data_IF_855872546745
#
_entry.id   IF_855872546745
#
_cell.length_a   1.000
_cell.length_b   1.000
_cell.length_c   1.000
_cell.angle_alpha   90.00
_cell.angle_beta   90.00
_cell.angle_gamma   90.00
#
_symmetry.space_group_name_H-M   'P 1'
#
loop_
_entity.id
_entity.type
_entity.pdbx_description
1 polymer ?
#
# COMPACT_ATOMS: atom_id res chain seq x y z
N UNK A 1 -9.75 11.48 26.74
CA UNK A 1 -10.45 11.74 25.60
C UNK A 1 -10.55 9.93 24.67
N UNK A 2 -11.67 10.07 24.77
CA UNK A 2 -12.15 8.79 23.57
C UNK A 2 -12.24 8.50 22.53
N UNK A 3 -10.66 8.11 21.84
CA UNK A 3 -10.89 7.69 20.49
C UNK A 3 -11.22 6.34 20.01
N UNK A 4 -12.66 6.84 19.13
CA UNK A 4 -13.06 5.79 18.45
C UNK A 4 -12.56 5.30 17.36
N UNK A 5 -11.63 5.94 16.64
CA UNK A 5 -11.00 5.61 15.46
C UNK A 5 -9.93 5.73 15.47
N UNK A 6 -8.50 4.79 14.55
CA UNK A 6 -7.23 4.85 14.46
C UNK A 6 -7.32 4.14 13.21
N UNK A 7 -6.73 5.02 12.53
CA UNK A 7 -6.17 5.04 11.57
C UNK A 7 -4.50 5.10 10.98
N UNK A 8 -4.45 4.28 10.39
CA UNK A 8 -2.91 3.68 10.17
C UNK A 8 -2.56 3.57 8.43
N UNK A 9 -2.16 5.15 8.26
CA UNK A 9 -1.78 5.36 6.56
C UNK A 9 -0.70 4.84 6.33
N UNK A 10 -0.16 4.72 4.85
CA UNK A 10 1.35 4.06 4.84
C UNK A 10 1.51 3.66 5.77
N UNK A 11 0.99 2.21 6.21
CA UNK A 11 1.43 1.40 7.41
C UNK A 11 3.13 0.43 7.18
N UNK A 12 3.28 0.20 5.79
CA UNK A 12 4.53 -0.46 5.32
C UNK A 12 5.53 0.35 5.70
N UNK A 13 5.59 2.06 5.09
CA UNK A 13 6.34 2.58 5.21
C UNK A 13 6.69 3.59 6.55
N UNK A 14 5.31 3.09 7.38
CA UNK A 14 5.41 3.28 8.90
C UNK A 14 7.09 2.48 9.87
N UNK A 15 6.51 1.45 9.70
CA UNK A 15 7.03 0.33 10.21
C UNK A 15 8.60 0.09 9.51
N UNK A 16 8.85 -0.24 7.77
CA UNK A 16 9.92 0.13 7.62
C UNK A 16 10.96 1.32 7.98
N UNK A 17 10.51 2.44 8.30
CA UNK A 17 11.05 3.32 9.14
C UNK A 17 11.34 3.17 10.13
N UNK A 18 10.93 2.16 11.25
CA UNK A 18 11.13 1.53 12.62
C UNK A 18 10.51 1.60 13.86
N UNK A 19 9.06 3.01 12.99
CA UNK A 19 8.18 3.39 14.04
C UNK A 19 7.39 2.46 14.65
N UNK A 20 7.69 1.20 14.43
CA UNK A 20 6.81 0.37 15.37
C UNK A 20 6.92 0.21 16.75
N UNK A 21 7.85 0.28 17.65
CA UNK A 21 7.61 1.07 19.30
C UNK A 21 7.48 1.86 19.70
N UNK A 22 7.08 3.41 18.59
CA UNK A 22 5.86 3.76 19.19
C UNK A 22 4.93 4.04 18.83
N UNK A 23 4.48 3.30 17.94
CA UNK A 23 2.72 3.04 17.43
C UNK A 23 2.25 1.78 18.03
N UNK A 24 3.44 1.02 18.73
CA UNK A 24 2.85 0.03 20.25
C UNK A 24 2.69 0.62 20.77
N UNK A 25 3.63 1.94 21.54
CA UNK A 25 3.21 2.79 22.81
C UNK A 25 2.17 3.52 22.37
N UNK A 26 1.37 3.92 21.30
CA UNK A 26 0.55 4.74 21.32
C UNK A 26 -0.86 3.71 21.39
N UNK A 27 -0.74 2.70 20.61
CA UNK A 27 -1.76 2.00 20.86
C UNK A 27 -2.02 0.53 22.44
N UNK A 28 -0.71 1.11 22.94
CA UNK A 28 -1.07 0.25 24.70
C UNK A 28 -1.96 1.49 25.31
N UNK A 29 -1.28 2.81 24.65
CA UNK A 29 -1.78 4.09 25.40
C UNK A 29 -3.41 4.34 25.63
N UNK A 30 -3.41 3.92 24.12
CA UNK A 30 -5.25 3.87 23.63
C UNK A 30 -6.33 2.70 25.16
N UNK A 31 -5.46 1.79 24.85
CA UNK A 31 -6.08 0.39 25.08
C UNK A 31 -6.03 0.23 26.49
N UNK A 32 -5.11 1.29 27.27
CA UNK A 32 -5.11 1.24 28.82
C UNK A 32 -6.06 1.93 29.39
N UNK A 33 -6.13 3.08 28.44
CA UNK A 33 -7.66 3.89 28.88
C UNK A 33 -8.82 3.27 29.05
N UNK A 34 -8.96 2.08 27.64
CA UNK A 34 -10.48 1.34 28.03
C UNK A 34 -10.47 0.63 28.90
N UNK A 35 -9.13 -0.85 29.13
CA UNK A 35 -9.29 -1.78 30.21
C UNK A 35 -9.17 -1.05 31.49
N UNK A 36 -9.54 -0.16 31.63
CA UNK A 36 -9.66 0.82 33.49
C UNK A 36 -11.41 0.29 33.84
N UNK A 37 -11.95 -0.50 32.32
CA UNK A 37 -13.37 0.24 32.28
C UNK A 37 -14.29 -1.29 31.91
N UNK A 38 -12.88 -2.04 31.42
CA UNK A 38 -13.77 -3.14 30.78
C UNK A 38 -13.45 -4.44 32.45
N UNK A 39 -13.00 -4.02 33.18
CA UNK A 39 -12.40 -4.85 34.48
C UNK A 39 -13.74 -4.90 35.28
N UNK A 40 -14.79 -4.51 35.13
CA UNK A 40 -16.30 -4.90 35.83
C UNK A 40 -17.02 -5.87 34.91
N UNK A 41 -16.51 -6.47 34.11
CA UNK A 41 -17.72 -7.33 33.26
C UNK A 41 -16.75 -8.38 33.06
N UNK A 42 -17.14 -9.47 34.13
CA UNK A 42 -16.74 -11.27 34.18
C UNK A 42 -17.31 -11.71 33.10
N UNK A 43 -16.20 -12.80 32.49
CA UNK A 43 -16.62 -13.29 31.45
C UNK A 43 -17.59 -14.99 32.28
N UNK A 44 -18.73 -14.80 31.49
CA UNK A 44 -19.50 -15.56 31.48
C UNK A 44 -19.26 -16.82 30.67
N UNK A 45 -18.84 -18.01 31.72
CA UNK A 45 -18.40 -19.17 31.01
C UNK A 45 -19.30 -19.83 30.39
N UNK A 46 -18.74 -20.09 28.58
CA UNK A 46 -19.12 -20.72 27.62
C UNK A 46 -19.43 -22.14 27.87
N UNK A 47 -20.12 -23.08 28.33
CA UNK A 47 -19.76 -24.26 28.43
C UNK A 47 -20.35 -25.24 27.04
N UNK A 48 -19.94 -26.16 26.15
CA UNK A 48 -20.37 -27.20 25.74
C UNK A 48 -19.34 -27.71 25.35
N UNK A 49 -19.30 -29.07 25.77
CA UNK A 49 -19.65 -30.81 25.37
C UNK A 49 -18.95 -30.71 24.19
N UNK A 50 -18.31 -32.22 24.31
CA UNK A 50 -17.59 -33.12 24.18
C UNK A 50 -18.57 -34.33 23.15
N UNK A 51 -18.62 -34.09 21.95
CA UNK A 51 -19.09 -35.07 21.01
C UNK A 51 -17.64 -35.87 19.95
N UNK A 52 -17.57 -37.12 20.33
CA UNK A 52 -16.48 -37.88 19.43
C UNK A 52 -17.30 -38.88 18.02
N UNK A 53 -17.00 -38.74 16.47
CA UNK A 53 -17.21 -39.89 16.27
C UNK A 53 -15.90 -39.81 14.66
N UNK A 54 -15.42 -40.80 14.30
CA UNK A 54 -14.85 -41.01 13.08
C UNK A 54 -15.66 -41.42 12.27
N UNK A 55 -14.23 -40.94 11.02
CA UNK A 55 -14.46 -41.59 9.64
C UNK A 55 -13.42 -41.17 8.64
N UNK A 56 -12.65 -42.04 8.12
CA UNK A 56 -11.60 -41.83 6.62
C UNK A 56 -12.87 -42.28 5.92
N UNK A 57 -12.18 -41.14 4.31
CA UNK A 57 -12.60 -41.41 3.15
C UNK A 57 -12.32 -40.70 2.12
N UNK A 58 -11.34 -40.86 1.16
CA UNK A 58 -11.03 -40.70 -0.26
C UNK A 58 -11.48 -39.61 -1.08
N UNK A 59 -10.92 -38.62 -1.95
CA UNK A 59 -10.64 -38.57 -3.07
C UNK A 59 -11.16 -37.80 -4.02
N UNK A 60 -11.13 -36.97 -4.54
CA UNK A 60 -12.19 -36.19 -5.74
C UNK A 60 -12.03 -34.95 -5.70
N UNK A 61 -11.46 -34.11 -6.47
CA UNK A 61 -11.59 -32.49 -7.19
C UNK A 61 -13.26 -32.45 -7.84
N UNK A 62 -13.95 -31.58 -8.00
CA UNK A 62 -12.72 -30.37 -8.77
C UNK A 62 -13.59 -29.18 -8.13
N UNK A 63 -12.76 -27.44 -8.52
CA UNK A 63 -13.09 -26.66 -7.96
C UNK A 63 -14.20 -25.67 -8.17
N UNK A 64 -15.03 -24.49 -7.49
CA UNK A 64 -15.85 -23.95 -8.18
C UNK A 64 -15.25 -22.34 -8.13
N UNK A 65 -15.98 -21.44 -8.93
CA UNK A 65 -15.34 -20.24 -9.55
C UNK A 65 -16.24 -19.60 -8.58
N UNK A 66 -15.76 -17.65 -8.84
CA UNK A 66 -15.98 -17.52 -7.62
C UNK A 66 -17.72 -16.65 -7.60
N UNK A 67 -18.26 -16.64 -6.06
CA UNK A 67 -19.30 -16.02 -5.44
C UNK A 67 -19.60 -14.07 -5.33
N UNK A 68 -20.18 -13.66 -6.18
CA UNK A 68 -20.14 -12.35 -6.28
C UNK A 68 -19.84 -11.63 -5.03
N UNK A 69 -19.90 -10.44 -4.34
CA UNK A 69 -19.86 -10.37 -3.66
C UNK A 69 -20.71 -9.62 -2.63
N UNK A 70 -21.08 -10.14 -1.58
CA UNK A 70 -22.29 -10.32 -0.62
C UNK A 70 -21.83 -8.84 0.14
N UNK A 71 -23.19 -8.34 -0.01
CA UNK A 71 -22.51 -6.65 0.63
C UNK A 71 -22.71 -7.33 2.21
N UNK A 72 -21.74 -6.33 2.81
CA UNK A 72 -21.94 -7.22 4.41
C UNK A 72 -22.58 -5.36 4.59
N UNK A 73 -23.65 -6.23 5.59
CA UNK A 73 -24.00 -4.52 6.02
C UNK A 73 -23.54 -4.18 7.51
N UNK A 74 -23.66 -3.02 7.92
CA UNK A 74 -22.83 -2.78 9.13
C UNK A 74 -23.39 -3.73 10.23
N UNK A 75 -21.89 -3.63 10.77
CA UNK A 75 -22.94 -4.27 12.73
C UNK A 75 -23.26 -3.89 13.45
N UNK A 76 -24.47 -4.10 13.82
CA UNK A 76 -25.55 -3.40 14.63
C UNK A 76 -24.45 -2.78 15.67
N UNK A 77 -24.78 -1.54 16.11
CA UNK A 77 -24.51 -0.60 17.43
C UNK A 77 -25.22 -1.15 18.74
N UNK A 78 -23.84 -1.78 19.13
CA UNK A 78 -24.12 -2.08 20.48
C UNK A 78 -23.79 -1.08 21.31
N UNK A 79 -25.16 -0.27 21.76
CA UNK A 79 -25.40 0.33 22.78
C UNK A 79 -24.83 0.34 24.08
N UNK A 80 -23.95 1.11 25.03
CA UNK A 80 -24.07 1.01 26.11
C UNK A 80 -22.80 0.30 26.75
N UNK A 81 -21.25 0.40 25.96
CA UNK A 81 -20.03 0.32 25.96
C UNK A 81 -18.75 1.30 25.78
N UNK A 82 -17.66 1.66 26.45
CA UNK A 82 -16.65 2.32 25.92
C UNK A 82 -16.48 1.06 24.79
N UNK A 83 -16.67 1.13 23.57
CA UNK A 83 -16.07 0.11 22.23
C UNK A 83 -14.47 0.35 22.34
N UNK A 84 -13.88 -0.52 22.19
CA UNK A 84 -12.52 -0.29 21.90
C UNK A 84 -12.65 0.42 20.40
N UNK A 85 -11.57 1.03 20.14
CA UNK A 85 -11.19 1.90 19.26
C UNK A 85 -11.61 1.65 18.06
N UNK A 86 -12.30 1.16 16.57
CA UNK A 86 -12.02 0.78 15.46
C UNK A 86 -10.83 0.96 15.03
N UNK A 87 -9.71 0.40 14.45
CA UNK A 87 -8.59 0.39 13.30
C UNK A 87 -8.80 -0.11 12.05
N UNK A 88 -8.25 1.10 11.58
CA UNK A 88 -8.12 0.68 10.05
C UNK A 88 -6.47 0.95 9.89
N UNK A 89 -6.41 0.08 9.09
CA UNK A 89 -4.68 -0.43 8.61
C UNK A 89 -4.63 -0.15 7.06
N UNK A 90 -3.90 0.86 6.32
CA UNK A 90 -3.94 1.04 5.10
C UNK A 90 -2.50 1.01 4.65
N UNK A 91 -2.34 0.01 3.97
CA UNK A 91 -1.21 -0.49 3.08
C UNK A 91 -1.25 -0.87 1.94
N UNK A 92 -0.06 -0.29 1.01
CA UNK A 92 -0.03 -0.58 -0.92
C UNK A 92 0.59 -1.89 -0.81
N UNK A 93 1.89 -2.84 0.53
CA UNK A 93 2.24 -3.81 0.74
C UNK A 93 1.85 -4.21 1.77
N UNK A 94 1.86 -5.74 1.84
CA UNK A 94 2.05 -7.32 2.95
C UNK A 94 2.63 -7.59 3.40
N UNK A 95 3.80 -7.29 3.75
CA UNK A 95 5.26 -7.79 3.74
C UNK A 95 4.92 -8.60 5.56
N UNK A 96 5.81 -9.62 5.61
CA UNK A 96 5.60 -9.99 7.12
C UNK A 96 5.96 -9.43 8.77
N UNK A 97 6.18 -8.09 8.79
CA UNK A 97 6.11 -7.12 8.84
C UNK A 97 4.69 -6.13 9.24
N UNK A 98 4.23 -6.47 7.94
CA UNK A 98 3.07 -5.47 8.15
C UNK A 98 1.67 -6.47 8.85
N UNK A 99 2.04 -7.56 8.40
CA UNK A 99 1.18 -8.60 8.80
C UNK A 99 1.01 -8.81 10.08
N UNK A 100 2.36 -8.82 10.60
CA UNK A 100 2.51 -9.12 12.04
C UNK A 100 1.71 -8.12 12.91
N UNK A 101 1.97 -6.75 12.96
CA UNK A 101 1.38 -5.61 13.01
C UNK A 101 -0.12 -5.28 12.72
N UNK A 102 -0.51 -5.89 11.78
CA UNK A 102 -1.83 -5.87 11.28
C UNK A 102 -2.38 -7.44 12.69
N UNK A 103 -1.72 -8.04 12.56
CA UNK A 103 -2.89 -8.83 13.34
C UNK A 103 -2.48 -8.51 14.97
N UNK A 104 -1.82 -8.22 15.56
CA UNK A 104 -1.71 -7.09 16.77
C UNK A 104 -2.54 -6.10 16.62
N UNK A 105 -3.03 -4.92 15.91
CA UNK A 105 -3.81 -4.17 16.25
C UNK A 105 -5.09 -4.35 15.89
N UNK A 106 -5.28 -4.98 15.03
CA UNK A 106 -6.57 -5.57 14.33
C UNK A 106 -7.44 -6.35 14.98
N UNK A 107 -8.53 -6.15 15.03
CA UNK A 107 -9.56 -7.16 15.71
C UNK A 107 -10.42 -7.74 14.82
N UNK A 108 -10.13 -8.57 14.28
CA UNK A 108 -11.01 -9.57 12.76
C UNK A 108 -11.47 -8.51 11.77
N UNK A 109 -10.16 -8.19 11.57
CA UNK A 109 -10.11 -7.50 10.43
C UNK A 109 -10.73 -8.23 8.94
N UNK A 110 -11.42 -7.03 8.28
CA UNK A 110 -12.01 -7.60 7.18
C UNK A 110 -10.58 -6.96 5.89
N UNK A 111 -10.24 -8.03 4.75
CA UNK A 111 -8.81 -7.27 3.76
C UNK A 111 -10.22 -6.87 2.67
N UNK A 112 -9.20 -5.91 2.33
CA UNK A 112 -10.14 -5.53 1.29
C UNK A 112 -8.83 -4.98 0.21
N UNK A 113 -8.41 -5.62 -1.06
CA UNK A 113 -7.41 -5.54 -1.74
C UNK A 113 -7.72 -5.15 -3.24
N UNK A 114 -7.42 -3.80 -3.64
CA UNK A 114 -7.85 -3.39 -5.08
C UNK A 114 -6.91 -3.66 -6.17
N UNK A 115 -7.15 -4.88 -6.65
CA UNK A 115 -5.93 -5.20 -8.04
C UNK A 115 -5.80 -7.02 -8.15
N UNK A 116 -6.15 -6.81 -9.40
CA UNK A 116 -6.01 -8.52 -9.51
C UNK A 116 -4.20 -9.19 -9.22
N UNK A 117 -3.36 -8.34 -9.08
CA UNK A 117 -2.14 -9.18 -8.02
C UNK A 117 -1.65 -8.49 -6.96
N UNK A 118 -1.22 -9.80 -6.30
CA UNK A 118 -0.61 -9.36 -4.57
C UNK A 118 0.57 -7.93 -5.17
N UNK A 119 0.83 -7.44 -3.65
CA UNK A 119 1.59 -6.38 -3.76
C UNK A 119 2.39 -6.03 -4.33
N UNK A 120 3.55 -7.07 -5.26
CA UNK A 120 4.65 -7.40 -5.73
C UNK A 120 4.24 -7.69 -7.23
N UNK A 121 3.19 -7.49 -7.46
CA UNK A 121 2.59 -7.82 -9.19
C UNK A 121 2.80 -6.77 -10.14
N UNK A 122 4.00 -6.31 -10.85
CA UNK A 122 4.45 -5.74 -11.75
C UNK A 122 3.58 -5.40 -12.57
N UNK A 123 2.58 -4.27 -12.65
CA UNK A 123 1.42 -4.56 -13.91
C UNK A 123 2.10 -4.99 -15.53
N UNK A 124 1.69 -6.06 -15.92
CA UNK A 124 1.93 -6.95 -17.16
C UNK A 124 2.14 -5.92 -18.50
N UNK A 125 1.29 -4.62 -18.01
CA UNK A 125 0.97 -3.84 -19.03
C UNK A 125 2.04 -2.68 -19.48
N UNK A 126 3.19 -2.86 -18.13
CA UNK A 126 4.35 -1.87 -18.26
C UNK A 126 5.44 -2.38 -18.65
N UNK A 127 5.77 -2.70 -20.11
CA UNK A 127 7.18 -2.83 -20.88
C UNK A 127 8.81 -2.19 -19.95
N UNK A 128 9.19 -3.11 -19.43
CA UNK A 128 10.37 -2.44 -18.81
C UNK A 128 11.72 -3.04 -19.91
N UNK A 129 12.56 -2.13 -20.14
CA UNK A 129 14.18 -1.81 -20.82
C UNK A 129 15.27 -1.49 -20.26
N UNK A 130 16.01 -2.52 -19.85
CA UNK A 130 17.68 -1.88 -19.42
C UNK A 130 18.25 -1.67 -20.25
N UNK A 131 18.66 -0.36 -20.22
CA UNK A 131 20.18 -0.45 -20.98
C UNK A 131 21.57 -0.43 -20.02
N UNK A 132 22.29 -1.02 -20.53
CA UNK A 132 23.71 -1.17 -19.34
C UNK A 132 24.98 -0.24 -19.80
N UNK A 133 25.46 0.88 -19.70
CA UNK A 133 26.31 1.77 -19.90
C UNK A 133 26.84 2.98 -18.93
N UNK A 134 27.74 3.33 -19.41
CA UNK A 134 28.75 3.93 -18.16
C UNK A 134 28.16 5.57 -18.22
N UNK A 135 28.66 6.15 -16.84
CA UNK A 135 27.46 7.44 -16.49
C UNK A 135 27.74 8.36 -17.97
N UNK A 136 28.69 8.90 -18.43
CA UNK A 136 28.97 10.18 -19.42
C UNK A 136 28.21 9.56 -20.81
N UNK A 137 27.48 8.48 -20.84
CA UNK A 137 26.63 8.00 -22.39
C UNK A 137 25.16 8.12 -21.76
N UNK A 138 24.30 8.36 -20.89
CA UNK A 138 23.40 8.19 -19.98
C UNK A 138 22.59 9.20 -20.77
N UNK A 139 23.16 10.65 -21.41
CA UNK A 139 22.37 11.76 -21.31
C UNK A 139 22.22 12.04 -23.44
N UNK A 140 23.42 11.39 -24.03
CA UNK A 140 23.30 11.20 -25.16
C UNK A 140 22.02 9.65 -25.31
N UNK A 141 22.40 8.88 -24.60
CA UNK A 141 21.31 7.97 -24.85
C UNK A 141 19.72 8.36 -24.64
N UNK A 142 19.74 9.01 -23.70
CA UNK A 142 18.71 9.80 -23.45
C UNK A 142 18.08 10.68 -24.68
N UNK A 143 18.49 11.46 -25.10
CA UNK A 143 18.40 11.93 -25.89
C UNK A 143 17.88 11.58 -27.16
N UNK A 144 18.74 10.30 -27.84
CA UNK A 144 18.22 9.57 -28.50
C UNK A 144 16.74 8.73 -28.37
N UNK A 145 16.16 8.42 -27.09
CA UNK A 145 15.42 7.60 -26.74
C UNK A 145 14.06 8.70 -26.73
N UNK A 146 14.49 10.06 -26.54
CA UNK A 146 13.09 11.43 -26.69
C UNK A 146 12.89 11.74 -28.01
N UNK A 147 13.75 11.88 -28.95
CA UNK A 147 13.84 11.31 -30.10
C UNK A 147 13.00 10.52 -31.10
N UNK A 148 13.31 8.98 -30.82
CA UNK A 148 12.50 8.03 -31.22
C UNK A 148 11.02 8.33 -30.95
N UNK A 149 10.53 8.65 -29.57
CA UNK A 149 9.41 8.79 -28.98
C UNK A 149 8.51 9.91 -29.69
N UNK A 150 9.23 11.37 -29.75
CA UNK A 150 8.75 12.37 -30.42
C UNK A 150 8.62 12.09 -32.08
N UNK A 151 9.38 11.05 -32.82
CA UNK A 151 9.14 10.85 -33.97
C UNK A 151 7.75 9.51 -34.11
N UNK A 152 7.59 8.54 -32.81
CA UNK A 152 7.14 7.48 -33.24
C UNK A 152 5.40 8.31 -32.92
N UNK A 153 5.49 9.55 -32.78
CA UNK A 153 4.27 9.96 -32.10
C UNK A 153 3.39 10.91 -33.98
N UNK A 154 2.53 10.56 -34.18
CA UNK A 154 2.36 11.43 -35.80
C UNK A 154 2.32 12.65 -35.13
N UNK A 155 2.27 14.27 -36.56
CA UNK A 155 2.39 15.60 -36.34
C UNK A 155 1.12 15.91 -35.90
N UNK A 156 0.04 15.19 -36.07
CA UNK A 156 -1.36 15.20 -36.13
C UNK A 156 -1.95 14.66 -34.59
N UNK A 157 -1.43 14.77 -33.85
CA UNK A 157 -1.78 14.55 -32.15
C UNK A 157 -1.85 15.77 -31.22
N UNK A 158 -2.85 16.33 -31.11
CA UNK A 158 -3.21 17.64 -30.05
C UNK A 158 -1.96 17.75 -29.37
N UNK A 159 -2.06 16.55 -28.71
CA UNK A 159 -1.01 16.42 -27.33
C UNK A 159 -0.08 15.86 -27.10
N UNK A 160 1.50 16.37 -27.20
CA UNK A 160 2.45 15.58 -27.76
C UNK A 160 2.89 14.74 -26.16
N UNK A 161 3.61 13.51 -26.15
CA UNK A 161 3.99 12.41 -25.80
C UNK A 161 5.00 12.89 -24.34
N UNK A 162 4.07 13.03 -22.99
CA UNK A 162 4.74 13.42 -22.11
C UNK A 162 5.77 12.13 -21.37
N UNK A 163 7.04 12.73 -20.81
CA UNK A 163 8.07 11.54 -20.25
C UNK A 163 8.07 12.24 -19.14
N UNK A 164 8.17 11.19 -18.49
CA UNK A 164 8.84 11.43 -16.60
C UNK A 164 10.48 10.96 -16.43
N UNK A 165 10.96 11.82 -16.13
CA UNK A 165 12.82 11.83 -16.15
C UNK A 165 13.27 11.66 -14.91
N UNK A 166 13.15 10.22 -14.22
CA UNK A 166 14.06 10.24 -12.73
C UNK A 166 15.15 10.11 -12.74
N UNK A 167 15.89 11.03 -11.41
CA UNK A 167 17.24 11.39 -11.35
C UNK A 167 17.75 11.14 -9.79
N UNK A 168 18.28 10.40 -9.49
CA UNK A 168 18.81 10.42 -8.17
C UNK A 168 19.09 11.69 -7.16
N UNK A 169 19.76 12.80 -7.97
CA UNK A 169 20.65 13.92 -7.42
C UNK A 169 19.57 15.58 -8.42
N UNK A 170 19.45 16.13 -7.02
CA UNK A 170 18.93 17.58 -7.94
C UNK A 170 19.50 18.04 -8.63
N UNK A 171 21.30 18.39 -8.06
CA UNK A 171 22.19 18.13 -9.40
C UNK A 171 22.37 17.92 -10.88
N UNK A 172 21.63 16.66 -10.62
CA UNK A 172 21.44 15.82 -12.11
C UNK A 172 20.65 16.71 -12.74
N UNK A 173 19.33 16.29 -12.01
CA UNK A 173 17.91 17.43 -12.73
C UNK A 173 18.36 18.44 -13.46
N UNK A 174 18.55 19.90 -12.84
CA UNK A 174 19.04 20.68 -13.31
C UNK A 174 20.18 21.10 -14.20
N UNK A 175 21.02 20.04 -14.37
CA UNK A 175 21.70 19.25 -15.18
C UNK A 175 21.49 19.06 -16.88
N UNK A 176 20.35 18.03 -16.50
CA UNK A 176 19.50 17.80 -17.58
C UNK A 176 18.55 18.37 -18.32
N UNK A 177 17.66 19.47 -17.52
CA UNK A 177 16.85 19.98 -17.41
C UNK A 177 17.41 21.40 -18.34
N UNK A 178 18.63 21.85 -18.44
CA UNK A 178 19.55 22.63 -19.16
C UNK A 178 19.86 21.96 -20.76
N UNK A 179 20.31 20.69 -20.41
CA UNK A 179 20.54 20.10 -21.62
C UNK A 179 19.12 20.07 -22.91
N UNK A 180 18.74 19.54 -21.95
CA UNK A 180 17.01 19.37 -22.81
C UNK A 180 16.70 20.41 -23.83
N UNK A 181 16.65 21.58 -22.45
CA UNK A 181 16.19 23.35 -23.14
C UNK A 181 17.15 23.28 -24.20
N UNK A 182 18.18 22.99 -24.31
CA UNK A 182 19.16 23.44 -25.19
C UNK A 182 18.75 22.48 -26.75
N UNK A 183 18.33 21.58 -26.23
CA UNK A 183 18.08 20.31 -27.56
C UNK A 183 16.80 21.10 -27.72
N UNK A 184 15.93 22.22 -27.56
CA UNK A 184 14.64 22.62 -27.69
C UNK A 184 13.24 21.44 -26.88
N UNK A 185 13.83 20.83 -25.98
CA UNK A 185 12.92 19.79 -25.06
C UNK A 185 12.20 20.66 -23.86
N UNK A 186 10.75 21.45 -24.08
CA UNK A 186 10.12 21.49 -23.02
C UNK A 186 10.00 20.91 -21.52
N UNK A 187 11.06 21.15 -21.03
CA UNK A 187 11.17 20.20 -19.61
C UNK A 187 10.99 20.86 -18.80
N UNK A 188 10.14 20.53 -17.29
CA UNK A 188 10.02 21.14 -16.27
C UNK A 188 10.61 19.70 -15.14
N UNK A 189 11.46 20.82 -14.25
CA UNK A 189 11.83 20.22 -13.47
C UNK A 189 10.75 20.07 -11.85
N UNK A 190 11.19 19.01 -11.30
CA UNK A 190 10.50 18.87 -10.06
C UNK A 190 11.47 18.09 -9.00
N UNK A 191 11.82 19.12 -7.92
CA UNK A 191 12.71 18.64 -6.97
C UNK A 191 12.41 19.31 -5.20
N UNK A 192 12.42 19.20 -4.53
CA UNK A 192 12.27 19.64 -3.19
C UNK A 192 12.76 21.22 -2.64
N UNK A 193 13.51 21.72 -3.48
CA UNK A 193 14.34 22.98 -3.10
C UNK A 193 13.25 23.83 -4.02
N UNK A 194 12.56 23.46 -4.59
CA UNK A 194 10.98 24.42 -5.10
C UNK A 194 10.04 24.85 -5.07
N UNK A 195 9.91 26.07 -4.81
CA UNK A 195 8.51 26.81 -4.08
C UNK A 195 7.51 25.61 -4.97
N UNK A 196 6.50 25.39 -4.43
CA UNK A 196 5.46 24.63 -5.10
C UNK A 196 4.45 25.80 -5.57
#
# INVERSE_FOLDING_TARGET
AHVRYLVLDEADKMLSLGFKPQLDRLYGMMLASYDSTAAAVQPVAATAKKDGAAKKRKKGQPAPEPSEPVAVAPPAAVEGGCARPQVLLLSATMPGEVAAAAAQWLRRPEEVSVGEGGANAISRTVTQVVHVCAEHKKPDKLLKHLGRIRDATPPTERNPPRVLVFCNRVKTVRFLAGMLAKEGYKAAQLHGQRSQ
#
